data_IF_379774148706
#
_entry.id   IF_379774148706
#
_cell.length_a   1.000
_cell.length_b   1.000
_cell.length_c   1.000
_cell.angle_alpha   90.00
_cell.angle_beta   90.00
_cell.angle_gamma   90.00
#
_symmetry.space_group_name_H-M   'P 1'
#
loop_
_entity.id
_entity.type
_entity.pdbx_description
1 polymer ?
#
# COMPACT_ATOMS: atom_id res chain seq x y z
N UNK A 1 53.65 20.73 15.52
CA UNK A 1 52.72 21.65 14.30
C UNK A 1 52.23 20.93 13.15
N UNK A 2 51.05 20.70 12.99
CA UNK A 2 50.80 20.33 11.65
C UNK A 2 50.64 21.02 10.52
N UNK A 3 50.96 21.04 9.22
CA UNK A 3 50.93 22.29 8.35
C UNK A 3 49.58 22.49 7.84
N UNK A 4 49.58 23.63 8.01
CA UNK A 4 47.77 24.56 7.05
C UNK A 4 47.03 23.82 5.95
N UNK A 5 47.94 23.28 5.56
CA UNK A 5 47.42 22.56 4.33
C UNK A 5 46.67 21.21 4.53
N UNK A 6 47.21 20.84 5.67
CA UNK A 6 45.97 19.65 5.93
C UNK A 6 44.60 19.96 6.41
N UNK A 7 44.28 21.28 7.32
CA UNK A 7 42.92 21.15 7.44
C UNK A 7 42.22 21.82 6.13
N UNK A 8 43.07 22.17 5.46
CA UNK A 8 42.56 23.11 4.09
C UNK A 8 42.28 21.20 3.16
N UNK A 9 42.51 20.21 3.09
CA UNK A 9 42.47 19.10 2.75
C UNK A 9 41.01 18.50 3.34
N UNK A 10 40.92 18.58 4.67
CA UNK A 10 39.94 17.79 5.37
C UNK A 10 38.99 18.65 5.02
N UNK A 11 39.07 20.24 5.23
CA UNK A 11 37.67 20.69 4.88
C UNK A 11 37.26 20.44 3.05
N UNK A 12 37.79 20.34 2.10
CA UNK A 12 37.72 20.32 0.81
C UNK A 12 37.26 18.61 0.64
N UNK A 13 37.80 17.93 1.60
CA UNK A 13 36.64 16.39 1.55
C UNK A 13 35.57 16.36 1.98
N UNK A 14 35.55 17.16 2.88
CA UNK A 14 33.85 17.30 3.84
C UNK A 14 32.92 18.07 2.76
N UNK A 15 33.59 19.22 1.96
CA UNK A 15 32.63 19.53 1.37
C UNK A 15 31.86 18.77 -0.31
N UNK A 16 33.02 17.97 -0.61
CA UNK A 16 33.00 16.67 -1.21
C UNK A 16 31.51 15.53 -1.10
N UNK A 17 31.81 15.59 0.02
CA UNK A 17 31.25 14.17 0.80
C UNK A 17 29.39 14.98 0.89
N UNK A 18 29.39 16.70 0.98
CA UNK A 18 27.96 16.71 0.73
C UNK A 18 27.07 16.86 -0.30
N UNK A 19 28.36 17.45 -1.20
CA UNK A 19 27.59 17.31 -2.59
C UNK A 19 26.89 16.68 -3.38
N UNK A 20 26.78 15.04 -2.80
CA UNK A 20 26.17 14.23 -3.22
C UNK A 20 24.95 13.28 -2.54
N UNK A 21 24.47 14.49 -1.67
CA UNK A 21 23.30 14.71 -0.94
C UNK A 21 21.80 15.45 -1.72
N UNK A 22 21.76 15.11 -3.09
CA UNK A 22 20.71 15.26 -4.41
C UNK A 22 19.68 14.25 -3.53
N UNK A 23 18.67 14.57 -2.41
CA UNK A 23 17.45 13.30 -2.47
C UNK A 23 17.20 12.69 -3.67
N UNK A 24 16.95 11.81 -3.63
CA UNK A 24 16.77 10.60 -4.74
C UNK A 24 14.93 11.09 -5.26
N UNK A 25 14.12 12.01 -6.14
CA UNK A 25 13.10 11.75 -6.51
C UNK A 25 12.56 10.46 -6.18
N UNK A 26 11.33 11.03 -5.49
CA UNK A 26 10.37 9.41 -5.07
C UNK A 26 9.31 9.73 -5.92
N UNK A 27 9.02 8.80 -7.22
CA UNK A 27 9.70 7.34 -6.67
C UNK A 27 10.38 7.00 -8.20
N UNK A 28 11.73 7.02 -7.86
CA UNK A 28 12.88 6.84 -8.77
C UNK A 28 12.63 5.22 -9.41
N UNK A 29 11.56 4.90 -9.26
CA UNK A 29 11.38 3.24 -9.81
C UNK A 29 9.83 3.12 -9.74
N UNK A 30 9.60 1.53 -10.71
CA UNK A 30 8.21 1.50 -10.11
C UNK A 30 7.63 1.07 -9.01
N UNK A 31 6.01 1.80 -8.59
CA UNK A 31 5.31 1.13 -7.38
C UNK A 31 4.59 0.02 -7.60
N UNK A 32 4.94 -0.97 -7.11
CA UNK A 32 3.93 -2.04 -6.89
C UNK A 32 2.66 -2.19 -6.40
N UNK A 33 1.95 -2.46 -6.32
CA UNK A 33 0.43 -2.07 -5.81
C UNK A 33 -0.48 -3.68 -5.52
N UNK A 34 0.49 -4.15 -4.24
CA UNK A 34 -0.36 -5.68 -3.84
C UNK A 34 -1.96 -5.59 -3.68
N UNK A 35 -2.65 -6.18 -4.52
CA UNK A 35 -4.64 -6.28 -4.06
C UNK A 35 -4.37 -7.84 -3.85
N UNK A 36 -5.01 -8.05 -2.93
CA UNK A 36 -5.02 -9.15 -2.03
C UNK A 36 -6.27 -10.12 -2.23
N UNK A 37 -7.08 -9.71 -3.34
CA UNK A 37 -8.17 -10.41 -4.27
C UNK A 37 -7.44 -11.13 -5.41
N UNK A 38 -8.46 -11.53 -6.22
CA UNK A 38 -8.73 -12.07 -7.50
C UNK A 38 -8.66 -10.89 -8.37
N UNK A 39 -8.46 -10.94 -9.62
CA UNK A 39 -8.65 -10.06 -10.77
C UNK A 39 -9.48 -9.54 -10.87
N UNK A 40 -10.13 -8.33 -11.10
CA UNK A 40 -11.68 -8.45 -11.63
C UNK A 40 -12.44 -7.99 -10.52
N UNK A 41 -11.93 -8.42 -9.28
CA UNK A 41 -13.01 -7.91 -8.11
C UNK A 41 -13.11 -6.48 -7.87
N UNK A 42 -13.95 -6.41 -7.12
CA UNK A 42 -14.02 -4.42 -6.79
C UNK A 42 -13.30 -3.92 -6.75
N UNK A 43 -11.89 -4.35 -5.68
CA UNK A 43 -10.63 -3.56 -5.14
C UNK A 43 -9.67 -3.65 -6.46
N UNK A 44 -9.44 -4.61 -7.21
CA UNK A 44 -8.66 -4.61 -8.28
C UNK A 44 -9.30 -3.71 -9.31
N UNK A 45 -10.66 -3.65 -9.34
CA UNK A 45 -11.20 -2.94 -10.54
C UNK A 45 -11.12 -1.53 -10.55
N UNK A 46 -10.56 -1.32 -9.11
CA UNK A 46 -10.63 0.21 -8.48
C UNK A 46 -9.55 0.91 -9.35
N UNK A 47 -8.33 -0.29 -7.89
CA UNK A 47 -7.18 0.16 -8.55
C UNK A 47 -6.79 0.27 -10.05
N UNK A 48 -7.06 -0.52 -10.57
CA UNK A 48 -6.89 -0.51 -12.59
C UNK A 48 -7.66 0.75 -13.06
N UNK A 49 -8.44 1.20 -12.60
CA UNK A 49 -8.68 2.68 -12.86
C UNK A 49 -8.19 3.79 -12.69
N UNK A 50 -7.37 4.12 -11.30
CA UNK A 50 -7.07 5.15 -10.96
C UNK A 50 -5.45 4.81 -11.03
N UNK A 51 -4.83 3.86 -11.53
CA UNK A 51 -3.51 3.52 -11.67
C UNK A 51 -3.02 4.17 -12.88
N UNK A 52 -3.55 4.36 -14.27
CA UNK A 52 -3.09 5.03 -15.23
C UNK A 52 -2.77 6.86 -15.01
N UNK A 53 -3.77 6.81 -14.10
CA UNK A 53 -3.39 8.80 -13.80
C UNK A 53 -2.14 9.11 -12.56
N UNK A 54 -2.43 7.91 -12.06
CA UNK A 54 -1.34 8.05 -10.76
C UNK A 54 -0.05 7.68 -11.43
N UNK A 55 0.01 6.38 -12.38
CA UNK A 55 1.14 6.37 -13.42
C UNK A 55 1.94 8.06 -13.53
N UNK A 56 0.95 8.06 -14.85
CA UNK A 56 0.93 9.50 -15.02
C UNK A 56 1.93 11.18 -14.28
N UNK A 57 0.87 11.34 -12.82
CA UNK A 57 1.16 12.15 -12.17
C UNK A 57 2.77 12.26 -10.94
N UNK A 58 3.27 10.39 -11.14
CA UNK A 58 4.33 10.12 -10.05
C UNK A 58 5.30 9.97 -11.10
N UNK A 59 5.12 10.06 -12.49
CA UNK A 59 6.27 9.73 -13.30
C UNK A 59 6.68 8.32 -13.57
N UNK A 60 6.31 7.16 -12.83
CA UNK A 60 6.59 5.89 -12.89
C UNK A 60 5.43 4.96 -13.01
N UNK A 61 5.74 3.72 -13.60
CA UNK A 61 4.48 2.71 -13.60
C UNK A 61 4.22 2.76 -12.70
N UNK A 62 2.87 2.17 -12.42
CA UNK A 62 2.20 1.14 -10.95
C UNK A 62 2.01 -0.05 -11.52
N UNK A 63 2.36 -1.08 -10.59
CA UNK A 63 2.74 -2.35 -11.37
C UNK A 63 1.18 -3.17 -10.03
N UNK A 64 0.18 -3.63 -10.67
CA UNK A 64 -0.77 -4.25 -10.01
C UNK A 64 -0.37 -5.40 -9.72
N UNK A 65 -0.47 -5.57 -8.51
CA UNK A 65 -0.12 -7.70 -8.53
C UNK A 65 -1.44 -8.16 -7.59
N UNK A 66 -1.94 -9.16 -8.39
CA UNK A 66 -3.14 -10.05 -7.24
C UNK A 66 -2.40 -10.72 -6.60
N UNK A 67 -3.14 -10.79 -5.20
CA UNK A 67 -2.49 -12.38 -3.99
C UNK A 67 -3.67 -12.53 -3.68
N UNK A 68 -4.84 -13.16 -4.36
CA UNK A 68 -5.89 -13.75 -3.16
C UNK A 68 -5.37 -14.91 -2.37
N UNK A 69 -6.46 -15.05 -1.54
CA UNK A 69 -5.96 -15.87 -0.69
C UNK A 69 -6.18 -15.61 0.54
N UNK A 70 -6.89 -16.52 1.89
CA UNK A 70 -7.19 -16.03 3.29
C UNK A 70 -8.01 -15.36 3.64
N UNK A 71 -9.30 -14.66 2.77
CA UNK A 71 -9.79 -13.55 3.08
C UNK A 71 -8.57 -12.68 2.90
N UNK A 72 -7.98 -12.14 1.97
CA UNK A 72 -6.99 -11.36 1.83
C UNK A 72 -5.93 -11.18 3.12
N UNK A 73 -5.60 -12.40 3.92
CA UNK A 73 -4.27 -12.50 4.70
C UNK A 73 -3.19 -12.57 4.25
N UNK A 74 -2.83 -13.45 3.12
CA UNK A 74 -1.63 -13.78 1.64
C UNK A 74 -1.26 -12.46 1.44
N UNK A 75 -2.36 -11.61 0.76
CA UNK A 75 -1.33 -10.60 0.28
C UNK A 75 -0.92 -9.48 1.36
N UNK A 76 -1.69 -9.71 2.35
CA UNK A 76 -1.54 -8.75 3.34
C UNK A 76 -0.19 -8.99 4.24
N UNK A 77 -0.07 -9.95 3.96
CA UNK A 77 1.22 -10.72 4.95
C UNK A 77 2.03 -10.36 4.22
N UNK A 78 2.16 -10.31 2.64
CA UNK A 78 3.38 -10.21 2.00
C UNK A 78 3.50 -8.58 1.77
N UNK A 79 2.79 -8.13 1.66
CA UNK A 79 2.48 -6.79 2.10
C UNK A 79 3.54 -5.88 3.38
N UNK A 80 2.92 -6.80 3.94
CA UNK A 80 3.30 -6.39 5.36
C UNK A 80 5.31 -6.67 6.15
N UNK A 81 5.48 -7.85 5.08
CA UNK A 81 6.64 -8.48 4.91
C UNK A 81 7.99 -7.43 4.02
N UNK A 82 7.42 -6.49 3.16
CA UNK A 82 8.21 -6.11 2.22
C UNK A 82 8.90 -4.76 2.70
N UNK A 83 9.62 -4.35 2.27
CA UNK A 83 10.90 -3.25 2.83
C UNK A 83 9.75 -2.34 2.69
N UNK A 84 9.99 -0.95 3.77
CA UNK A 84 9.15 0.18 4.24
C UNK A 84 9.57 1.55 3.56
N UNK A 85 9.69 1.33 2.15
CA UNK A 85 10.27 2.47 1.47
C UNK A 85 9.79 3.06 0.33
N UNK A 86 8.19 2.89 0.88
CA UNK A 86 7.20 3.37 -0.25
C UNK A 86 6.82 3.23 -1.41
N UNK A 87 7.59 1.77 -1.86
CA UNK A 87 7.56 1.20 -3.31
C UNK A 87 6.69 -0.64 -3.40
N UNK A 88 6.27 -0.21 -2.19
CA UNK A 88 4.97 -1.83 -1.99
C UNK A 88 4.18 -0.97 -0.95
N UNK A 89 2.80 -1.26 -1.77
CA UNK A 89 1.68 -0.45 -1.88
C UNK A 89 0.85 -1.52 -1.85
N UNK A 90 -0.42 -1.86 -0.50
CA UNK A 90 -1.42 -2.58 -0.22
C UNK A 90 -2.58 -2.09 -0.08
N UNK A 91 -3.75 -2.47 -1.49
CA UNK A 91 -5.00 -2.20 -1.70
C UNK A 91 -6.04 -3.17 -1.02
N UNK A 92 -7.04 -2.77 0.25
CA UNK A 92 -7.49 -3.04 0.69
C UNK A 92 -9.30 -2.62 0.47
N UNK A 93 -9.91 -3.71 1.15
CA UNK A 93 -11.45 -3.62 1.49
C UNK A 93 -11.34 -3.50 3.18
N UNK A 94 -12.94 -3.65 3.54
CA UNK A 94 -13.31 -4.03 4.96
C UNK A 94 -12.45 -4.93 5.68
N UNK A 95 -12.03 -6.07 4.93
CA UNK A 95 -11.91 -7.34 5.16
C UNK A 95 -10.42 -7.03 6.16
N UNK A 96 -10.10 -6.00 5.94
CA UNK A 96 -8.64 -6.18 6.23
C UNK A 96 -8.83 -5.47 7.92
N UNK A 97 -9.70 -4.85 8.07
CA UNK A 97 -10.30 -4.02 9.87
C UNK A 97 -10.80 -5.27 10.00
N UNK A 98 -11.53 -6.25 9.24
CA UNK A 98 -12.74 -7.44 10.34
C UNK A 98 -10.91 -8.59 10.66
N UNK A 99 -10.39 -8.79 9.68
CA UNK A 99 -9.89 -9.99 9.98
C UNK A 99 -9.35 -9.88 11.35
N UNK A 100 -8.77 -8.95 12.20
CA UNK A 100 -8.04 -9.45 13.60
C UNK A 100 -9.34 -9.87 14.17
N UNK A 101 -10.70 -9.56 13.96
CA UNK A 101 -11.67 -10.27 14.68
C UNK A 101 -12.32 -11.45 14.54
N UNK A 102 -11.88 -11.91 13.32
CA UNK A 102 -11.99 -13.33 12.86
C UNK A 102 -11.49 -14.26 12.54
N UNK A 103 -9.96 -14.10 12.86
CA UNK A 103 -8.56 -15.08 12.99
C UNK A 103 -8.20 -14.91 14.14
N UNK A 104 -7.88 -16.51 15.02
CA UNK A 104 -7.41 -15.90 16.11
C UNK A 104 -5.77 -15.48 15.91
N UNK A 105 -5.21 -16.14 14.65
CA UNK A 105 -3.51 -15.82 14.56
C UNK A 105 -3.52 -15.16 13.44
N UNK A 106 -3.48 -13.96 13.29
CA UNK A 106 -2.47 -13.54 11.86
C UNK A 106 -1.28 -13.31 11.78
N UNK A 107 -0.76 -13.27 10.77
CA UNK A 107 0.63 -12.90 10.30
C UNK A 107 1.32 -11.75 10.36
N UNK A 108 0.58 -11.13 10.44
CA UNK A 108 0.75 -9.53 10.39
C UNK A 108 0.12 -8.66 11.31
N UNK A 109 0.28 -7.79 11.79
CA UNK A 109 -0.46 -6.43 12.78
C UNK A 109 -1.09 -5.65 11.64
N UNK A 110 -2.26 -5.41 11.92
CA UNK A 110 -2.96 -4.44 11.21
C UNK A 110 -2.89 -3.12 10.83
N UNK A 111 -2.42 -2.62 12.62
CA UNK A 111 -1.90 -1.18 12.93
C UNK A 111 0.08 -0.91 12.79
N UNK A 112 0.72 -1.86 13.12
CA UNK A 112 2.07 -1.57 13.79
C UNK A 112 3.04 -2.07 12.57
N UNK A 113 2.33 -2.87 11.24
CA UNK A 113 2.71 -3.15 9.93
C UNK A 113 2.65 -2.27 8.75
N UNK A 114 1.79 -1.57 9.06
CA UNK A 114 1.18 -0.64 7.61
C UNK A 114 1.10 0.89 8.12
N UNK A 115 1.59 1.77 7.57
CA UNK A 115 1.44 2.78 7.49
C UNK A 115 0.16 3.49 6.33
N UNK A 116 -1.07 3.51 6.58
CA UNK A 116 -2.30 3.90 5.91
C UNK A 116 -2.09 5.36 5.28
N UNK A 117 -2.38 5.47 4.09
CA UNK A 117 -2.01 6.46 2.94
C UNK A 117 -3.08 7.40 2.62
N UNK A 118 -4.29 6.60 2.25
CA UNK A 118 -5.28 7.23 1.50
C UNK A 118 -6.81 6.12 1.38
N UNK A 119 -7.74 6.73 1.91
CA UNK A 119 -8.97 6.38 1.27
C UNK A 119 -9.48 6.40 -0.05
N UNK A 120 -9.46 5.60 -0.80
CA UNK A 120 -9.72 5.30 -2.16
C UNK A 120 -10.73 5.40 -2.42
N UNK A 121 -12.10 4.50 -2.16
CA UNK A 121 -13.38 4.79 -2.74
C UNK A 121 -14.21 4.78 -1.35
N UNK A 122 -15.75 4.83 -0.99
CA UNK A 122 -16.60 4.14 -0.40
C UNK A 122 -17.77 3.96 -1.52
N UNK A 123 -17.95 2.84 -0.76
CA UNK A 123 -19.42 2.25 -1.85
C UNK A 123 -20.30 1.76 0.02
N UNK A 124 -21.70 1.97 -0.94
CA UNK A 124 -22.73 1.27 0.22
C UNK A 124 -22.80 -0.33 0.12
N UNK A 125 -23.30 -0.90 1.41
CA UNK A 125 -23.42 -1.90 1.60
C UNK A 125 -24.87 -1.87 1.55
N UNK A 126 -25.85 -2.96 0.64
CA UNK A 126 -26.49 -3.02 0.48
C UNK A 126 -27.15 -4.72 0.85
N UNK A 127 -28.72 -4.73 1.98
CA UNK A 127 -28.55 -6.17 1.99
C UNK A 127 -29.86 -6.14 0.70
N UNK A 128 -29.50 -7.76 0.03
CA UNK A 128 -30.97 -7.75 -0.54
C UNK A 128 -31.11 -9.28 -0.09
N UNK A 129 -32.17 -9.19 -0.21
CA UNK A 129 -33.31 -11.07 0.00
C UNK A 129 -33.88 -11.92 -1.55
N UNK A 130 -33.88 -12.97 -1.69
CA UNK A 130 -34.78 -13.58 -1.97
C UNK A 130 -35.82 -12.98 -2.47
N UNK A 131 -36.61 -12.98 -3.78
CA UNK A 131 -38.22 -12.47 -3.53
C UNK A 131 -39.27 -13.23 -2.78
N UNK A 132 -39.00 -14.46 -2.56
CA UNK A 132 -39.95 -15.41 -1.97
C UNK A 132 -39.21 -15.30 -0.98
N UNK A 133 -38.51 -14.31 0.07
CA UNK A 133 -38.48 -14.03 1.62
C UNK A 133 -39.59 -13.06 1.30
N UNK A 134 -40.42 -13.55 2.83
CA UNK A 134 -41.78 -11.94 2.85
C UNK A 134 -41.51 -11.04 3.69
N UNK A 135 -40.21 -10.37 3.41
CA UNK A 135 -40.14 -9.49 4.57
C UNK A 135 -39.93 -8.16 3.45
N UNK A 136 -39.96 -6.86 3.93
CA UNK A 136 -39.45 -5.48 3.44
C UNK A 136 -39.01 -4.57 3.98
N UNK A 137 -38.53 -5.15 5.46
CA UNK A 137 -37.67 -4.33 6.32
C UNK A 137 -36.54 -5.25 6.60
N UNK A 138 -35.39 -4.53 6.95
CA UNK A 138 -34.38 -4.82 7.98
C UNK A 138 -34.89 -5.69 9.36
N UNK A 139 -36.04 -4.88 9.65
CA UNK A 139 -36.85 -5.08 11.35
C UNK A 139 -37.92 -7.12 10.98
N UNK A 140 -38.15 -7.17 10.10
CA UNK A 140 -39.19 -8.32 9.61
C UNK A 140 -38.08 -8.99 9.28
N UNK A 141 -36.80 -9.23 9.32
CA UNK A 141 -35.75 -10.02 8.45
C UNK A 141 -35.34 -10.69 10.08
#
# INVERSE_FOLDING_TARGET
MNPPHFWIRTLLLAVMCCANAWGQTYPARAVRIIVPFAPGGGTDILVRTIAPRLSETLGQQLVIDNRAGGGSTIGSELAAKSPPDGYTLLAVDTSFTTNPSLYSKLPYDSIRDFAPVSLLASAPVILIVHPSVPVKTVREF
#
